data_IF_682401801253
#
_entry.id   IF_682401801253
#
_cell.length_a   1.000
_cell.length_b   1.000
_cell.length_c   1.000
_cell.angle_alpha   90.00
_cell.angle_beta   90.00
_cell.angle_gamma   90.00
#
_symmetry.space_group_name_H-M   'P 1'
#
loop_
_entity.id
_entity.type
_entity.pdbx_description
1 polymer ?
#
# COMPACT_ATOMS: atom_id res chain seq x y z
N UNK A 1 14.66 -22.20 1.73
CA UNK A 1 14.03 -20.52 1.89
C UNK A 1 13.53 -20.02 0.91
N UNK A 2 13.31 -19.64 -0.10
CA UNK A 2 12.91 -19.37 -1.59
C UNK A 2 10.66 -19.76 -0.70
N UNK A 3 10.46 -21.12 -0.97
CA UNK A 3 9.11 -21.21 -0.32
C UNK A 3 8.22 -20.67 0.56
N UNK A 4 9.36 -20.94 1.79
CA UNK A 4 8.93 -20.19 3.40
C UNK A 4 8.73 -18.51 3.61
N UNK A 5 9.23 -18.24 2.02
CA UNK A 5 9.58 -16.47 1.73
C UNK A 5 7.99 -16.13 0.68
N UNK A 6 7.62 -17.19 0.23
CA UNK A 6 6.67 -16.74 -0.86
C UNK A 6 5.60 -17.34 0.38
N UNK A 7 5.28 -18.02 1.47
CA UNK A 7 4.36 -18.21 1.93
C UNK A 7 3.91 -16.99 2.79
N UNK A 8 4.84 -16.50 3.24
CA UNK A 8 5.16 -15.43 4.74
C UNK A 8 4.50 -14.17 3.59
N UNK A 9 4.66 -14.10 2.35
CA UNK A 9 4.13 -13.10 2.05
C UNK A 9 2.27 -13.23 1.37
N UNK A 10 1.94 -14.55 0.70
CA UNK A 10 0.71 -14.73 0.31
C UNK A 10 -0.09 -15.08 2.18
N UNK A 11 0.46 -15.20 3.17
CA UNK A 11 -0.31 -14.72 4.40
C UNK A 11 -0.31 -13.65 5.09
N UNK A 12 0.49 -12.58 4.63
CA UNK A 12 0.56 -11.21 4.99
C UNK A 12 -0.73 -10.48 4.10
N UNK A 13 -0.86 -11.06 2.68
CA UNK A 13 -1.32 -10.48 1.64
C UNK A 13 -3.08 -10.99 2.26
N UNK A 14 -3.20 -12.64 2.35
CA UNK A 14 -4.78 -12.99 3.11
C UNK A 14 -5.14 -12.35 4.18
N UNK A 15 -4.35 -12.13 5.11
CA UNK A 15 -4.32 -11.05 6.75
C UNK A 15 -4.89 -9.73 6.25
N UNK A 16 -4.04 -9.00 5.25
CA UNK A 16 -4.25 -7.48 4.87
C UNK A 16 -5.49 -8.03 4.28
N UNK A 17 -6.09 -8.91 3.29
CA UNK A 17 -7.07 -8.78 2.56
C UNK A 17 -8.51 -8.74 3.35
N UNK A 18 -8.28 -9.98 4.39
CA UNK A 18 -9.62 -10.07 5.48
C UNK A 18 -9.70 -8.74 6.22
N UNK A 19 -8.57 -8.57 7.17
CA UNK A 19 -9.24 -7.31 7.96
C UNK A 19 -9.44 -6.15 6.93
N UNK A 20 -9.43 -5.82 5.37
CA UNK A 20 -9.96 -4.68 5.08
C UNK A 20 -10.94 -5.34 4.42
N UNK A 21 -11.23 -6.44 4.17
CA UNK A 21 -13.09 -7.42 4.39
C UNK A 21 -13.98 -6.69 5.25
N UNK A 22 -13.21 -6.97 6.66
CA UNK A 22 -13.87 -6.59 7.89
C UNK A 22 -14.06 -5.38 7.90
N UNK A 23 -13.36 -4.79 7.95
CA UNK A 23 -13.58 -2.91 7.57
C UNK A 23 -14.41 -2.70 6.66
N UNK A 24 -14.56 -3.55 5.31
CA UNK A 24 -15.45 -2.95 4.17
C UNK A 24 -16.86 -3.04 5.16
N UNK A 25 -17.46 -4.17 5.68
CA UNK A 25 -18.16 -4.59 5.90
C UNK A 25 -18.73 -4.05 7.03
N UNK A 26 -18.01 -3.30 7.97
CA UNK A 26 -18.34 -2.26 9.06
C UNK A 26 -18.09 -1.01 8.54
N UNK A 27 -18.36 -0.78 7.57
CA UNK A 27 -18.46 0.80 6.57
C UNK A 27 -17.78 1.59 7.22
N UNK A 28 -16.74 1.57 8.01
CA UNK A 28 -15.34 2.07 8.74
C UNK A 28 -14.40 2.45 7.12
N UNK A 29 -14.49 1.66 5.97
CA UNK A 29 -13.46 1.86 5.06
C UNK A 29 -13.46 2.87 4.05
N UNK A 30 -12.59 3.73 3.69
CA UNK A 30 -12.62 4.35 2.69
C UNK A 30 -11.25 4.17 1.81
N UNK A 31 -11.64 5.03 -0.09
CA UNK A 31 -10.85 4.76 -0.89
C UNK A 31 -9.19 5.21 -0.15
N UNK A 32 -8.93 6.02 0.75
CA UNK A 32 -7.58 6.71 1.37
C UNK A 32 -7.31 5.85 1.52
N UNK A 33 -8.21 5.29 3.00
CA UNK A 33 -7.55 3.72 3.87
C UNK A 33 -6.58 2.67 3.02
N UNK A 34 -7.41 2.35 2.07
CA UNK A 34 -6.37 1.29 0.83
C UNK A 34 -5.75 2.13 -0.19
N UNK A 35 -5.62 3.01 -0.48
CA UNK A 35 -4.26 3.61 -1.21
C UNK A 35 -3.29 3.84 -0.14
N UNK A 36 -3.62 4.75 1.51
CA UNK A 36 -2.80 4.62 2.38
C UNK A 36 -2.16 3.59 2.92
N UNK A 37 -2.76 2.41 3.03
CA UNK A 37 -2.07 1.07 3.26
C UNK A 37 -1.46 0.62 1.97
N UNK A 38 -1.48 0.89 0.69
CA UNK A 38 -0.48 0.39 0.11
C UNK A 38 0.76 1.26 0.05
N UNK A 39 0.57 2.43 0.12
CA UNK A 39 1.95 3.77 0.47
C UNK A 39 2.29 3.47 1.41
N UNK A 40 1.86 2.96 3.00
CA UNK A 40 2.79 1.83 3.88
C UNK A 40 3.48 1.06 3.29
N UNK A 41 2.44 0.28 2.69
CA UNK A 41 3.63 -0.94 2.09
C UNK A 41 4.68 -0.65 1.32
N UNK A 42 4.62 0.19 0.37
CA UNK A 42 5.86 0.47 -0.39
C UNK A 42 7.13 0.95 0.23
N UNK A 43 6.59 1.85 1.41
CA UNK A 43 7.50 2.28 2.36
C UNK A 43 7.68 1.83 3.27
N UNK A 44 7.33 0.82 4.28
CA UNK A 44 8.03 -0.39 4.87
C UNK A 44 8.79 -0.74 4.02
N UNK A 45 8.83 -1.28 3.07
CA UNK A 45 9.84 -1.88 1.92
C UNK A 45 11.11 -1.23 1.79
N UNK A 46 11.18 -0.07 1.22
CA UNK A 46 12.01 0.81 1.03
C UNK A 46 12.91 1.39 2.45
N UNK A 47 12.02 1.45 3.45
CA UNK A 47 13.20 1.08 4.93
C UNK A 47 13.39 0.33 5.31
N UNK A 48 13.00 -0.59 5.09
CA UNK A 48 13.62 -2.00 5.11
C UNK A 48 15.42 -2.02 4.00
N UNK A 49 14.75 -1.62 3.20
CA UNK A 49 15.88 -1.34 1.43
C UNK A 49 17.14 -0.52 2.38
N UNK A 50 16.82 0.54 3.02
CA UNK A 50 17.70 1.39 3.50
C UNK A 50 18.47 0.55 4.65
N UNK A 51 17.51 -0.11 5.46
CA UNK A 51 18.25 -0.96 6.65
C UNK A 51 19.12 -1.55 6.54
N UNK A 52 18.99 -2.27 4.93
CA UNK A 52 20.04 -3.32 4.28
C UNK A 52 20.98 -2.98 3.94
N UNK A 53 20.79 -1.56 3.39
CA UNK A 53 22.06 -0.97 2.62
C UNK A 53 22.76 -0.33 3.98
N UNK A 54 22.69 -0.22 4.88
CA UNK A 54 23.26 0.02 6.23
C UNK A 54 23.74 -1.40 7.00
N UNK A 55 22.95 -1.84 7.15
CA UNK A 55 23.77 -3.23 7.62
C UNK A 55 23.80 -4.58 6.93
N UNK A 56 23.89 -4.71 5.84
CA UNK A 56 24.15 -6.04 4.85
C UNK A 56 24.55 -5.75 3.54
N UNK A 57 25.54 -4.62 3.82
CA UNK A 57 26.04 -3.66 2.07
C UNK A 57 26.97 -5.08 1.77
N UNK A 58 27.63 -6.51 1.99
CA UNK A 58 28.45 -6.74 1.51
C UNK A 58 27.18 -8.10 0.36
N UNK A 59 26.52 -7.87 0.79
CA UNK A 59 25.32 -8.79 0.11
C UNK A 59 24.60 -8.26 -1.27
N UNK A 60 25.34 -6.94 -1.75
CA UNK A 60 24.49 -5.91 -2.50
C UNK A 60 25.30 -6.17 -3.46
N UNK A 61 24.66 -6.45 -5.31
CA UNK A 61 25.70 -6.48 -6.00
C UNK A 61 26.04 -5.20 -6.54
N UNK A 62 25.63 -3.91 -6.35
CA UNK A 62 25.84 -2.38 -7.01
C UNK A 62 25.17 -1.59 -5.70
N UNK A 63 25.98 -1.28 -4.77
CA UNK A 63 25.79 -0.51 -3.61
C UNK A 63 25.39 1.33 -4.49
N UNK A 64 26.22 1.83 -5.35
CA UNK A 64 25.79 3.09 -6.21
C UNK A 64 24.19 3.05 -6.90
N UNK A 65 24.08 2.04 -7.60
CA UNK A 65 22.88 1.90 -7.89
C UNK A 65 21.45 2.08 -7.10
N UNK A 66 21.92 1.10 -6.24
CA UNK A 66 21.05 0.67 -5.10
C UNK A 66 20.51 1.62 -3.78
N UNK A 67 21.62 2.51 -3.43
CA UNK A 67 21.40 4.07 -2.77
C UNK A 67 20.78 4.97 -3.71
N UNK A 68 21.01 4.89 -4.86
CA UNK A 68 20.40 6.22 -6.36
C UNK A 68 18.85 5.66 -6.19
N UNK A 69 18.72 4.62 -6.76
CA UNK A 69 17.40 4.12 -6.64
C UNK A 69 16.34 4.00 -5.84
N UNK A 70 17.01 3.98 -4.20
CA UNK A 70 16.48 4.16 -2.71
C UNK A 70 16.41 5.09 -2.49
N UNK A 71 16.95 6.53 -2.79
CA UNK A 71 16.79 7.92 -2.66
C UNK A 71 15.53 7.83 -3.53
N UNK A 72 15.68 8.00 -4.67
CA UNK A 72 14.71 8.37 -5.77
C UNK A 72 13.30 7.47 -5.50
N UNK A 73 13.24 6.82 -5.28
CA UNK A 73 11.65 5.64 -4.77
C UNK A 73 11.15 6.51 -3.27
N UNK A 74 12.11 6.67 -2.44
CA UNK A 74 11.36 7.22 -1.18
C UNK A 74 11.02 9.25 -1.25
N UNK A 75 11.48 9.36 -2.42
CA UNK A 75 11.65 11.08 -2.84
C UNK A 75 9.72 10.86 -3.16
N UNK A 76 9.88 10.02 -4.41
CA UNK A 76 8.53 9.45 -5.13
C UNK A 76 7.44 9.21 -4.05
N UNK A 77 7.86 8.46 -3.27
CA UNK A 77 7.11 8.42 -2.19
C UNK A 77 6.15 9.39 -1.02
N UNK A 78 7.39 10.32 -0.92
CA UNK A 78 7.13 11.12 -0.50
C UNK A 78 5.82 12.62 -1.00
N UNK A 79 6.41 12.73 -1.90
CA UNK A 79 5.03 13.04 -3.39
C UNK A 79 3.82 12.53 -3.06
N UNK A 80 4.02 11.13 -3.66
CA UNK A 80 2.75 10.46 -3.27
C UNK A 80 1.93 10.50 -2.18
N UNK A 81 2.25 10.94 -1.00
CA UNK A 81 1.91 10.91 0.41
C UNK A 81 1.22 12.13 0.36
N UNK A 82 1.83 13.40 -0.23
CA UNK A 82 1.10 14.78 -0.17
C UNK A 82 -0.62 14.30 -0.83
N UNK A 83 -0.05 13.76 -2.09
CA UNK A 83 -1.10 14.19 -2.73
C UNK A 83 -2.17 13.32 -2.60
N UNK A 84 -1.94 11.62 -1.56
CA UNK A 84 -2.96 11.08 -0.65
C UNK A 84 -3.88 11.79 0.06
N UNK A 85 -3.14 12.45 0.73
CA UNK A 85 -3.80 13.01 1.86
C UNK A 85 -4.68 14.07 1.59
N UNK A 86 -3.90 15.08 0.74
CA UNK A 86 -4.46 16.53 0.07
C UNK A 86 -5.59 15.77 -0.61
N UNK A 87 -5.48 15.10 -1.88
CA UNK A 87 -6.88 14.53 -2.63
C UNK A 87 -7.73 13.31 -1.83
N UNK A 88 -7.26 12.30 -1.72
CA UNK A 88 -8.26 11.56 -0.62
C UNK A 88 -8.33 11.49 0.30
N UNK A 89 -7.97 12.75 1.14
CA UNK A 89 -8.03 12.61 2.58
C UNK A 89 -8.96 13.84 3.56
N UNK A 90 -8.89 14.65 2.08
CA UNK A 90 -9.20 15.53 2.53
C UNK A 90 -10.86 16.44 0.75
N UNK A 91 -9.94 16.28 -0.13
CA UNK A 91 -10.51 17.08 -0.95
C UNK A 91 -12.00 16.26 -1.71
N UNK A 92 -11.41 14.98 -1.82
CA UNK A 92 -13.18 13.82 -2.45
C UNK A 92 -14.42 13.63 -1.29
N UNK A 93 -14.06 13.59 0.02
CA UNK A 93 -14.92 13.73 0.55
C UNK A 93 -15.41 15.17 1.45
N UNK A 94 -14.63 15.92 0.81
CA UNK A 94 -14.92 17.56 1.48
C UNK A 94 -16.13 17.83 2.13
N UNK A 95 -17.17 16.98 1.86
CA UNK A 95 -18.78 17.65 1.71
C UNK A 95 -19.41 16.60 2.65
N UNK A 96 -18.36 15.17 3.33
CA UNK A 96 -18.87 14.27 4.09
C UNK A 96 -18.03 14.17 5.26
N UNK A 97 -18.18 14.78 6.52
CA UNK A 97 -17.38 14.91 7.51
C UNK A 97 -17.58 13.64 8.03
N UNK A 98 -17.89 12.81 8.16
CA UNK A 98 -18.10 11.22 8.54
C UNK A 98 -16.75 10.42 8.05
N UNK A 99 -16.72 10.59 6.80
CA UNK A 99 -15.73 10.39 6.05
C UNK A 99 -14.66 10.94 6.09
N UNK A 100 -14.09 11.89 6.27
CA UNK A 100 -13.19 12.85 6.87
C UNK A 100 -12.70 12.07 7.97
N UNK A 101 -13.75 11.96 9.21
CA UNK A 101 -13.02 11.08 10.24
C UNK A 101 -12.21 10.36 10.12
N UNK A 102 -13.45 9.16 9.44
CA UNK A 102 -12.42 7.71 9.01
C UNK A 102 -10.93 8.06 8.83
N UNK A 103 -10.81 9.06 7.46
CA UNK A 103 -9.46 9.43 7.00
C UNK A 103 -8.47 9.94 8.02
N UNK A 104 -8.96 10.80 8.76
CA UNK A 104 -8.16 11.06 9.68
C UNK A 104 -7.75 10.08 11.46
N UNK A 105 -9.06 9.20 11.23
CA UNK A 105 -8.61 7.89 12.07
C UNK A 105 -7.78 6.84 11.63
N UNK A 106 -7.59 6.68 10.13
CA UNK A 106 -6.54 6.19 9.65
C UNK A 106 -4.98 6.42 9.21
N UNK A 107 -5.22 8.09 9.35
CA UNK A 107 -4.01 9.06 8.89
C UNK A 107 -2.96 8.90 10.47
N UNK A 108 -3.46 9.25 11.58
CA UNK A 108 -3.37 9.47 12.69
C UNK A 108 -3.32 7.93 14.11
N UNK A 109 -3.24 6.50 12.87
CA UNK A 109 -3.28 5.21 13.77
C UNK A 109 -4.08 5.20 14.86
N UNK A 110 -5.29 5.82 14.98
CA UNK A 110 -6.55 5.70 15.75
C UNK A 110 -7.62 4.35 15.39
N UNK A 111 -7.48 4.08 14.18
CA UNK A 111 -8.10 3.28 13.16
C UNK A 111 -7.04 1.58 13.53
N UNK A 112 -7.73 0.52 14.30
CA UNK A 112 -7.25 -0.50 14.76
C UNK A 112 -6.96 -1.96 13.90
N UNK A 113 -7.86 -1.89 12.85
CA UNK A 113 -7.35 -2.92 11.89
C UNK A 113 -6.90 -1.84 10.67
N UNK A 114 -6.64 -0.63 10.61
CA UNK A 114 -5.57 -0.53 9.73
C UNK A 114 -4.08 -0.48 10.09
N UNK A 115 -4.11 -0.01 11.85
CA UNK A 115 -2.87 -0.94 12.59
C UNK A 115 -2.39 -1.84 12.60
N UNK A 116 -3.31 -2.97 12.79
CA UNK A 116 -2.74 -4.55 12.31
C UNK A 116 -2.70 -4.83 10.79
N UNK A 117 -3.38 -4.37 10.02
CA UNK A 117 -2.74 -4.45 8.98
C UNK A 117 -1.13 -4.09 8.65
N UNK A 118 -1.30 -2.93 9.17
CA UNK A 118 0.65 -1.95 9.00
C UNK A 118 1.40 -2.92 10.13
N UNK A 119 0.78 -3.51 10.75
CA UNK A 119 1.68 -4.04 11.79
C UNK A 119 1.91 -5.46 10.91
N UNK A 120 1.44 -6.03 10.23
CA UNK A 120 1.36 -7.55 9.10
C UNK A 120 2.12 -7.43 8.32
N UNK A 121 2.37 -6.21 7.69
CA UNK A 121 3.05 -6.06 6.43
C UNK A 121 4.53 -5.37 7.29
N UNK A 122 4.92 -4.85 8.70
CA UNK A 122 5.97 -4.24 9.21
C UNK A 122 6.59 -5.95 9.33
N UNK A 123 5.93 -6.96 10.03
CA UNK A 123 5.95 -8.01 10.43
C UNK A 123 6.55 -9.13 8.90
N UNK A 124 5.73 -9.00 8.26
CA UNK A 124 6.49 -9.54 6.60
C UNK A 124 7.56 -9.67 6.24
N UNK A 125 8.20 -7.73 6.41
CA UNK A 125 9.32 -7.53 6.01
C UNK A 125 10.41 -7.62 7.57
N UNK A 126 10.06 -7.46 7.81
CA UNK A 126 10.75 -8.14 9.30
C UNK A 126 11.82 -9.86 8.63
N UNK A 127 10.90 -10.43 8.69
CA UNK A 127 11.04 -12.05 8.23
C UNK A 127 11.86 -12.10 7.06
N UNK A 128 11.46 -11.06 6.70
CA UNK A 128 12.30 -11.33 4.61
C UNK A 128 13.39 -10.96 5.19
N UNK A 129 13.45 -9.28 5.51
CA UNK A 129 14.47 -9.18 5.76
C UNK A 129 16.02 -10.11 6.50
N UNK A 130 15.62 -10.79 7.49
CA UNK A 130 16.32 -11.67 8.23
C UNK A 130 16.63 -12.64 7.39
N UNK A 131 15.50 -13.12 6.40
CA UNK A 131 15.46 -14.03 5.84
C UNK A 131 16.28 -14.20 4.82
N UNK A 132 17.14 -12.93 4.46
CA UNK A 132 18.11 -12.35 3.65
C UNK A 132 19.46 -13.21 3.66
N UNK A 133 19.51 -14.04 3.16
CA UNK A 133 21.07 -14.48 2.95
C UNK A 133 21.96 -14.79 2.03
N UNK A 134 20.95 -14.39 0.54
CA UNK A 134 21.21 -14.03 -1.24
C UNK A 134 21.41 -12.53 -1.14
N UNK A 135 22.16 -12.49 -2.38
CA UNK A 135 22.40 -11.24 -3.03
C UNK A 135 21.14 -10.44 -3.35
N UNK A 136 21.42 -9.21 -2.44
CA UNK A 136 20.48 -8.18 -3.06
C UNK A 136 20.37 -7.34 -3.67
N UNK A 137 19.42 -7.74 -4.57
CA UNK A 137 19.64 -6.93 -5.85
C UNK A 137 19.08 -5.43 -5.97
N UNK A 138 19.24 -4.49 -6.91
CA UNK A 138 18.92 -3.08 -6.69
C UNK A 138 17.73 -2.71 -7.23
N UNK A 139 16.52 -2.51 -6.66
CA UNK A 139 14.76 -2.39 -6.90
C UNK A 139 14.52 -1.13 -8.00
N UNK A 140 14.55 -1.25 -9.20
CA UNK A 140 13.91 -0.03 -10.02
C UNK A 140 13.18 0.84 -9.59
N UNK A 141 12.70 2.08 -9.54
CA UNK A 141 12.34 2.95 -9.71
C UNK A 141 10.87 2.75 -10.03
N UNK A 142 10.52 1.72 -11.01
CA UNK A 142 9.35 1.21 -11.36
C UNK A 142 8.89 -0.56 -10.71
N UNK A 143 9.47 -0.20 -9.86
CA UNK A 143 8.48 -1.46 -8.80
C UNK A 143 7.45 -1.69 -8.53
N UNK A 144 7.05 -2.91 -8.81
CA UNK A 144 5.56 -3.39 -8.55
C UNK A 144 4.88 -2.36 -7.63
N UNK A 145 5.34 -2.24 -6.43
CA UNK A 145 4.62 -1.54 -5.36
C UNK A 145 4.32 -0.31 -5.77
N UNK A 146 5.48 0.69 -6.51
CA UNK A 146 5.24 1.98 -6.70
C UNK A 146 4.19 2.16 -8.18
N UNK A 147 4.05 0.85 -9.26
CA UNK A 147 3.42 0.88 -10.08
C UNK A 147 2.26 0.73 -9.42
N UNK A 148 1.58 -0.53 -8.56
CA UNK A 148 0.37 -0.48 -7.59
C UNK A 148 0.30 1.13 -7.37
N UNK A 149 0.70 1.62 -6.83
CA UNK A 149 0.35 3.10 -5.93
C UNK A 149 0.01 3.79 -6.84
N UNK A 150 1.04 4.22 -8.13
CA UNK A 150 0.22 5.04 -8.96
C UNK A 150 -0.72 4.27 -10.25
N UNK A 151 -1.09 3.75 -10.36
CA UNK A 151 -2.54 3.01 -10.62
C UNK A 151 -3.56 3.11 -9.76
N UNK A 152 -3.10 2.79 -8.54
CA UNK A 152 -4.52 2.98 -7.31
C UNK A 152 -4.89 4.49 -7.48
N UNK A 153 -3.93 5.29 -7.57
CA UNK A 153 -4.46 6.74 -7.25
C UNK A 153 -5.02 7.48 -8.84
N UNK A 154 -4.69 6.99 -9.75
CA UNK A 154 -5.55 7.15 -11.24
C UNK A 154 -6.84 6.37 -10.71
N UNK A 155 -7.37 5.10 -10.53
CA UNK A 155 -8.21 4.73 -10.55
C UNK A 155 -9.29 5.04 -9.81
N UNK A 156 -8.42 5.69 -8.55
CA UNK A 156 -9.32 6.49 -7.19
C UNK A 156 -9.67 7.47 -7.71
N UNK A 157 -9.20 8.59 -8.72
CA UNK A 157 -9.58 9.92 -9.44
C UNK A 157 -10.95 9.30 -10.35
N UNK A 158 -10.71 8.57 -11.08
CA UNK A 158 -11.41 7.82 -12.00
C UNK A 158 -12.80 7.35 -11.20
N UNK A 159 -12.74 6.60 -10.35
CA UNK A 159 -14.07 6.33 -9.55
C UNK A 159 -14.41 7.76 -9.03
N UNK A 160 -14.20 8.42 -8.14
CA UNK A 160 -14.74 9.50 -8.16
C UNK A 160 -15.25 10.08 -9.21
N UNK A 161 -14.76 10.50 -10.27
CA UNK A 161 -15.07 11.40 -11.19
C UNK A 161 -16.38 10.72 -11.92
N UNK A 162 -16.27 9.55 -11.77
CA UNK A 162 -17.57 8.38 -12.38
C UNK A 162 -18.88 8.91 -11.49
N UNK A 163 -18.52 8.49 -10.11
CA UNK A 163 -19.53 8.76 -8.96
C UNK A 163 -19.82 10.32 -9.17
N UNK A 164 -19.77 10.94 -9.34
CA UNK A 164 -20.18 12.57 -9.53
C UNK A 164 -21.02 12.95 -10.67
N UNK A 165 -20.75 12.23 -11.78
CA UNK A 165 -21.49 12.24 -13.05
C UNK A 165 -23.29 11.38 -12.58
N UNK A 166 -23.70 11.72 -11.36
CA UNK A 166 -24.93 11.04 -11.19
C UNK A 166 -25.49 9.37 -11.69
N UNK A 167 -24.76 8.85 -11.58
CA UNK A 167 -24.80 7.12 -11.82
C UNK A 167 -25.47 7.08 -10.17
N UNK A 168 -27.10 7.19 -10.03
CA UNK A 168 -27.47 6.96 -9.15
C UNK A 168 -28.13 5.57 -8.52
N UNK A 169 -27.45 4.74 -9.08
CA UNK A 169 -27.62 3.18 -9.14
C UNK A 169 -26.67 2.54 -8.27
N UNK A 170 -25.97 3.36 -8.09
CA UNK A 170 -24.77 2.48 -6.71
C UNK A 170 -24.72 2.99 -5.24
N UNK A 171 -25.52 3.74 -4.89
CA UNK A 171 -25.97 4.62 -4.06
C UNK A 171 -25.70 3.69 -2.36
N UNK A 172 -26.12 2.89 -2.43
CA UNK A 172 -25.73 2.14 -0.81
C UNK A 172 -24.88 1.38 -0.94
N UNK A 173 -24.54 0.82 -2.27
CA UNK A 173 -22.70 -0.05 -1.94
C UNK A 173 -21.59 1.23 -2.33
N UNK A 174 -21.86 2.13 -2.76
CA UNK A 174 -20.63 3.13 -3.40
C UNK A 174 -19.40 2.81 -2.73
N UNK A 175 -19.14 2.45 -1.27
CA UNK A 175 -17.67 2.89 -0.90
C UNK A 175 -17.44 1.27 -1.46
N UNK A 176 -18.06 0.09 -1.37
CA UNK A 176 -17.67 -0.97 -1.33
C UNK A 176 -17.18 -1.46 -2.50
N UNK A 177 -17.95 -0.99 -3.84
CA UNK A 177 -18.12 -1.31 -4.98
C UNK A 177 -16.45 -0.62 -5.50
N UNK A 178 -16.29 0.65 -4.82
CA UNK A 178 -15.34 1.41 -5.02
C UNK A 178 -13.97 1.00 -4.64
N UNK A 179 -14.07 0.16 -3.66
CA UNK A 179 -12.80 -0.42 -3.09
C UNK A 179 -11.99 -1.67 -3.81
N UNK A 180 -13.31 -2.65 -4.00
CA UNK A 180 -12.88 -4.06 -4.70
C UNK A 180 -11.65 -3.89 -6.02
N UNK A 181 -12.01 -2.87 -6.97
CA UNK A 181 -10.88 -2.66 -7.82
C UNK A 181 -9.32 -2.48 -7.13
N UNK A 182 -8.81 -2.15 -6.32
CA UNK A 182 -8.09 -2.17 -5.62
C UNK A 182 -7.36 -3.21 -4.84
N UNK A 183 -8.24 -3.88 -3.72
CA UNK A 183 -7.80 -5.25 -3.76
C UNK A 183 -7.55 -6.68 -4.97
N UNK A 184 -8.42 -6.11 -5.98
CA UNK A 184 -7.76 -7.36 -7.03
C UNK A 184 -6.54 -7.02 -7.85
N UNK A 185 -6.41 -5.43 -7.82
CA UNK A 185 -4.89 -5.08 -8.20
C UNK A 185 -3.95 -5.20 -7.46
N UNK A 186 -4.20 -5.36 -6.27
CA UNK A 186 -2.77 -5.53 -5.43
C UNK A 186 -2.64 -7.06 -5.44
N UNK A 187 -3.79 -7.85 -5.14
CA UNK A 187 -3.70 -9.50 -5.44
C UNK A 187 -3.05 -9.82 -6.40
N UNK A 188 -3.32 -8.95 -7.88
CA UNK A 188 -2.83 -9.61 -9.11
C UNK A 188 -1.20 -9.26 -9.56
N UNK A 189 -0.93 -8.08 -8.97
CA UNK A 189 0.31 -7.76 -9.45
C UNK A 189 1.25 -8.96 -7.92
N UNK A 190 0.76 -9.00 -7.36
CA UNK A 190 1.44 -9.50 -6.06
C UNK A 190 1.72 -11.05 -6.19
N UNK A 191 0.61 -11.77 -7.12
CA UNK A 191 0.62 -12.77 -7.52
C UNK A 191 1.70 -13.10 -8.78
N UNK A 192 1.71 -11.97 -9.59
CA UNK A 192 2.68 -11.86 -10.97
C UNK A 192 4.24 -12.02 -9.99
N UNK A 193 4.38 -11.22 -9.08
CA UNK A 193 6.26 -11.39 -8.12
C UNK A 193 6.22 -12.40 -7.28
N UNK A 194 5.37 -13.61 -7.47
CA UNK A 194 5.89 -14.68 -6.52
C UNK A 194 5.82 -15.82 -7.67
N UNK A 195 5.59 -15.52 -9.14
CA UNK A 195 5.85 -16.64 -9.90
C UNK A 195 7.38 -16.08 -10.55
#
# INVERSE_FOLDING_TARGET
MKLTNIAVKCISLALITAFTIVEIINKETTVFYIIYLFWFDEFVRTIFDRVAYRFKKENIENLIQFQQQNKERFFLLGVYFIFIVVLFGIIIDWKQMDLIGLNYSALLFKNQFFNFSLLTIIAREIYLYQSKTDKILPKSVASNGIIILHISIVLGLLIWFLSTQKFQFMLDYSNVISIIPFLLLKIGFELKSVE
#
